data_IF_959820733750
#
_entry.id   IF_959820733750
#
_cell.length_a   1.000
_cell.length_b   1.000
_cell.length_c   1.000
_cell.angle_alpha   90.00
_cell.angle_beta   90.00
_cell.angle_gamma   90.00
#
_symmetry.space_group_name_H-M   'P 1'
#
loop_
_entity.id
_entity.type
_entity.pdbx_description
1 polymer ?
#
# COMPACT_ATOMS: atom_id res chain seq x y z
N UNK A 1 -46.03 -2.46 46.43
CA UNK A 1 -45.37 -2.27 45.55
C UNK A 1 -44.72 -3.35 45.40
N UNK A 2 -44.79 -4.30 43.66
CA UNK A 2 -44.47 -5.78 44.29
C UNK A 2 -43.46 -6.32 44.08
N UNK A 3 -42.88 -7.44 44.49
CA UNK A 3 -41.60 -8.08 44.30
C UNK A 3 -41.18 -8.28 42.69
N UNK A 4 -42.58 -8.19 41.41
CA UNK A 4 -41.75 -7.99 40.54
C UNK A 4 -41.21 -6.94 39.85
N UNK A 5 -41.69 -5.54 40.31
CA UNK A 5 -40.80 -4.47 40.11
C UNK A 5 -39.15 -4.33 39.99
N UNK A 6 -38.92 -5.26 41.44
CA UNK A 6 -37.33 -5.13 41.52
C UNK A 6 -36.49 -6.25 41.05
N UNK A 7 -37.19 -7.35 40.27
CA UNK A 7 -37.22 -8.33 39.42
C UNK A 7 -36.83 -7.95 37.88
N UNK A 8 -37.84 -6.88 37.85
CA UNK A 8 -37.34 -6.03 36.73
C UNK A 8 -36.05 -5.36 36.64
N UNK A 9 -35.94 -4.53 37.27
CA UNK A 9 -34.71 -3.52 37.51
C UNK A 9 -33.47 -4.35 37.90
N UNK A 10 -33.58 -5.56 38.43
CA UNK A 10 -32.08 -6.48 38.86
C UNK A 10 -31.93 -6.83 37.07
N UNK A 11 -32.91 -7.48 36.55
CA UNK A 11 -32.92 -8.25 34.96
C UNK A 11 -32.60 -6.80 33.92
N UNK A 12 -32.80 -5.77 33.61
CA UNK A 12 -32.21 -4.42 33.35
C UNK A 12 -30.74 -4.59 33.50
N UNK A 13 -30.65 -4.09 34.36
CA UNK A 13 -29.08 -4.58 35.32
C UNK A 13 -28.11 -5.01 34.80
N UNK A 14 -28.58 -6.21 35.00
CA UNK A 14 -28.17 -7.57 34.37
C UNK A 14 -27.39 -7.56 32.91
N UNK A 15 -28.60 -7.37 32.10
CA UNK A 15 -28.60 -7.19 30.84
C UNK A 15 -27.83 -6.39 30.41
N UNK A 16 -27.64 -4.58 30.64
CA UNK A 16 -26.63 -3.65 30.66
C UNK A 16 -25.38 -4.34 30.86
N UNK A 17 -24.94 -4.97 31.69
CA UNK A 17 -23.66 -5.26 32.23
C UNK A 17 -23.07 -6.32 31.55
N UNK A 18 -23.91 -7.47 31.13
CA UNK A 18 -23.61 -8.23 30.04
C UNK A 18 -23.29 -7.73 28.49
N UNK A 19 -24.26 -6.92 28.05
CA UNK A 19 -23.60 -6.07 27.04
C UNK A 19 -22.63 -5.40 27.02
N UNK A 20 -21.93 -4.84 28.25
CA UNK A 20 -20.55 -4.02 28.45
C UNK A 20 -19.70 -5.29 28.21
N UNK A 21 -20.11 -6.48 28.78
CA UNK A 21 -19.13 -7.43 28.69
C UNK A 21 -18.43 -8.00 27.38
N UNK A 22 -19.64 -8.03 26.76
CA UNK A 22 -19.67 -8.38 25.61
C UNK A 22 -19.15 -7.60 24.39
N UNK A 23 -19.04 -6.29 24.52
CA UNK A 23 -18.60 -5.48 23.12
C UNK A 23 -16.69 -6.14 23.28
N UNK A 24 -16.89 -6.52 22.31
CA UNK A 24 -15.16 -7.35 21.73
C UNK A 24 -14.46 -5.65 21.50
N UNK A 25 -14.33 -5.09 22.67
CA UNK A 25 -12.25 -4.34 22.79
C UNK A 25 -11.96 -5.04 22.14
N UNK A 26 -11.88 -5.71 21.34
CA UNK A 26 -10.76 -6.45 20.42
C UNK A 26 -10.40 -4.97 19.29
N UNK A 27 -9.24 -4.00 19.58
CA UNK A 27 -8.67 -3.45 18.99
C UNK A 27 -8.89 -3.75 17.33
N UNK A 28 -8.37 -5.28 17.56
CA UNK A 28 -7.68 -6.21 15.97
C UNK A 28 -9.55 -6.25 15.59
N UNK A 29 -10.39 -6.32 15.76
CA UNK A 29 -11.90 -6.07 15.19
C UNK A 29 -11.91 -5.48 14.91
N UNK A 30 -11.66 -4.02 15.71
CA UNK A 30 -12.53 -2.56 15.01
C UNK A 30 -10.95 -2.32 14.07
N UNK A 31 -10.05 -2.92 13.53
CA UNK A 31 -8.86 -2.46 12.36
C UNK A 31 -9.61 -3.79 11.32
N UNK A 32 -10.09 -4.78 11.89
CA UNK A 32 -10.66 -5.54 10.38
C UNK A 32 -11.94 -5.11 10.20
N UNK A 33 -12.43 -4.89 11.07
CA UNK A 33 -14.15 -3.48 10.06
C UNK A 33 -13.78 -2.50 9.56
N UNK A 34 -13.00 -1.70 10.35
CA UNK A 34 -12.73 -1.09 9.50
C UNK A 34 -11.68 -0.95 8.21
N UNK A 35 -10.89 -1.81 8.18
CA UNK A 35 -10.08 -2.91 6.75
C UNK A 35 -10.98 -3.25 5.86
N UNK A 36 -12.07 -4.08 6.20
CA UNK A 36 -13.36 -4.73 5.58
C UNK A 36 -13.92 -3.35 5.36
N UNK A 37 -14.03 -2.23 5.69
CA UNK A 37 -15.35 -0.84 5.15
C UNK A 37 -14.12 -0.11 4.60
N UNK A 38 -12.59 -0.28 4.75
CA UNK A 38 -11.88 0.50 3.50
C UNK A 38 -11.31 -0.62 2.12
N UNK A 39 -12.51 -1.59 2.17
CA UNK A 39 -12.31 -2.13 0.48
C UNK A 39 -12.01 -0.80 0.13
N UNK A 40 -10.69 0.05 -0.40
CA UNK A 40 -10.35 0.22 -0.98
C UNK A 40 -11.65 0.29 -2.20
N UNK A 41 -12.43 0.66 -2.17
CA UNK A 41 -13.71 0.95 -3.75
C UNK A 41 -12.77 1.69 -4.86
N UNK A 42 -11.94 1.34 -4.95
CA UNK A 42 -11.07 2.07 -5.99
C UNK A 42 -12.90 2.30 -7.01
N UNK A 43 -13.58 2.97 -7.13
CA UNK A 43 -14.71 3.51 -7.66
C UNK A 43 -13.88 4.07 -9.18
N UNK A 44 -13.08 4.33 -8.81
CA UNK A 44 -12.43 4.85 -10.00
C UNK A 44 -11.06 3.67 -10.41
N UNK A 45 -11.88 2.59 -10.90
CA UNK A 45 -11.10 1.78 -11.84
C UNK A 45 -10.64 2.57 -12.82
N UNK A 46 -10.80 3.80 -12.90
CA UNK A 46 -10.39 4.16 -13.99
C UNK A 46 -9.37 5.26 -13.98
N UNK A 47 -8.94 5.16 -13.01
CA UNK A 47 -7.59 6.35 -12.79
C UNK A 47 -6.12 5.88 -13.98
N UNK A 48 -6.07 6.57 -15.14
CA UNK A 48 -5.22 6.54 -16.02
C UNK A 48 -3.82 6.11 -15.40
N UNK A 49 -2.88 5.13 -15.42
CA UNK A 49 -1.77 4.79 -15.02
C UNK A 49 -1.03 5.87 -15.77
N UNK A 50 -0.18 7.32 -14.77
CA UNK A 50 0.64 8.01 -15.52
C UNK A 50 2.11 7.46 -16.39
N UNK A 51 2.33 8.33 -17.45
CA UNK A 51 3.56 8.04 -18.06
C UNK A 51 4.43 9.24 -17.43
N UNK A 52 5.53 8.76 -16.63
CA UNK A 52 6.12 10.09 -15.84
C UNK A 52 7.77 10.00 -16.66
N UNK A 53 7.91 11.19 -17.39
CA UNK A 53 9.04 11.67 -17.86
C UNK A 53 9.94 12.66 -16.41
N UNK A 54 11.53 12.73 -16.67
CA UNK A 54 12.32 13.23 -16.25
C UNK A 54 12.02 13.14 -14.70
N UNK A 55 12.18 14.02 -13.62
CA UNK A 55 12.62 13.57 -11.98
C UNK A 55 10.70 14.42 -11.66
N UNK A 56 9.81 12.92 -11.10
CA UNK A 56 8.71 13.86 -10.42
C UNK A 56 8.34 13.08 -9.06
N UNK A 57 7.74 13.83 -8.06
CA UNK A 57 6.92 13.16 -7.06
C UNK A 57 5.31 12.85 -7.07
N UNK A 58 5.70 11.82 -7.66
CA UNK A 58 3.87 10.62 -7.31
C UNK A 58 3.18 10.51 -6.38
N UNK A 59 2.28 10.47 -6.51
CA UNK A 59 1.53 9.45 -5.46
C UNK A 59 1.26 8.31 -6.14
N UNK A 60 1.63 7.04 -5.25
CA UNK A 60 1.40 5.26 -5.42
C UNK A 60 0.24 5.19 -5.49
N UNK A 61 -0.70 4.59 -6.53
CA UNK A 61 -2.11 4.01 -6.57
C UNK A 61 -2.21 2.85 -6.41
N UNK A 62 -2.79 2.56 -5.10
CA UNK A 62 -2.94 1.28 -4.07
C UNK A 62 -3.69 0.07 -5.30
N UNK A 63 -3.83 -0.59 -6.06
CA UNK A 63 -4.23 -1.71 -6.45
C UNK A 63 -4.47 -3.17 -5.87
N UNK A 64 -3.80 -3.22 -4.64
CA UNK A 64 -3.94 -4.41 -3.95
C UNK A 64 -3.46 -4.07 -2.63
N UNK A 65 -3.90 -5.10 -1.92
CA UNK A 65 -3.40 -4.73 -0.44
C UNK A 65 -4.38 -6.15 0.47
N UNK A 66 -3.49 -6.41 0.93
CA UNK A 66 -3.84 -7.61 2.40
C UNK A 66 -3.28 -8.00 3.33
N UNK A 67 -3.66 -8.38 4.24
CA UNK A 67 -2.86 -8.56 5.63
C UNK A 67 -2.40 -10.32 5.96
N UNK A 68 -1.39 -10.29 6.19
CA UNK A 68 -0.87 -11.56 6.42
C UNK A 68 0.53 -12.02 7.54
N UNK A 69 0.80 -12.59 7.74
CA UNK A 69 1.76 -13.09 9.33
C UNK A 69 0.74 -13.03 10.20
N UNK A 70 1.93 -13.47 11.71
CA UNK A 70 0.71 -14.14 12.45
C UNK A 70 0.36 -12.96 13.03
N UNK A 71 -1.10 -13.40 13.20
CA UNK A 71 -2.09 -12.55 13.90
C UNK A 71 -2.44 -11.12 12.98
N UNK A 72 -2.02 -11.52 11.87
CA UNK A 72 -2.38 -10.38 10.41
C UNK A 72 -1.94 -8.99 10.78
N UNK A 73 -0.66 -9.34 11.49
CA UNK A 73 -0.19 -8.06 11.69
C UNK A 73 0.53 -7.35 10.63
N UNK A 74 1.19 -7.98 9.32
CA UNK A 74 1.86 -7.18 8.68
C UNK A 74 0.30 -6.96 7.26
N UNK A 75 0.62 -6.01 6.83
CA UNK A 75 -0.03 -5.31 5.55
C UNK A 75 0.80 -5.75 4.46
N UNK A 76 0.55 -6.47 3.96
CA UNK A 76 1.09 -6.17 1.85
C UNK A 76 0.56 -5.34 1.11
N UNK A 77 1.15 -4.24 0.58
CA UNK A 77 0.48 -3.42 -0.56
C UNK A 77 1.28 -3.89 -1.97
N UNK A 78 0.47 -3.75 -2.87
CA UNK A 78 0.92 -3.42 -4.19
C UNK A 78 0.55 -2.46 -4.57
N UNK A 79 1.54 -1.09 -5.27
CA UNK A 79 1.02 0.27 -5.17
C UNK A 79 1.88 0.44 -7.05
N UNK A 80 1.26 1.44 -7.96
CA UNK A 80 1.29 1.08 -9.16
C UNK A 80 1.42 2.77 -9.49
N UNK A 81 2.82 2.90 -9.71
CA UNK A 81 3.57 3.93 -10.25
C UNK A 81 3.63 4.72 -11.95
N UNK A 82 3.70 3.71 -12.32
CA UNK A 82 3.38 4.59 -13.88
C UNK A 82 3.67 3.25 -15.05
N UNK A 83 2.89 3.69 -16.40
CA UNK A 83 3.47 2.88 -16.99
C UNK A 83 4.65 2.88 -17.70
N UNK A 84 4.85 1.70 -18.42
CA UNK A 84 6.59 1.61 -18.90
C UNK A 84 7.72 1.61 -18.05
N UNK A 85 8.89 1.56 -18.40
CA UNK A 85 10.43 1.09 -18.41
C UNK A 85 10.62 2.56 -16.94
N UNK A 86 10.69 2.61 -16.09
CA UNK A 86 11.26 3.80 -15.11
C UNK A 86 12.66 3.38 -15.36
N UNK A 87 13.10 4.45 -14.87
CA UNK A 87 14.58 4.21 -14.41
C UNK A 87 15.34 3.84 -13.29
N UNK A 88 13.97 4.46 -11.85
CA UNK A 88 13.87 3.77 -10.97
C UNK A 88 13.44 5.34 -9.38
N UNK A 89 13.77 4.66 -8.34
CA UNK A 89 12.86 5.69 -7.10
C UNK A 89 14.36 6.56 -6.94
N UNK A 90 14.39 7.80 -7.00
CA UNK A 90 15.48 9.06 -6.67
C UNK A 90 16.37 8.77 -5.55
N UNK A 91 17.40 8.81 -5.51
CA UNK A 91 18.16 8.66 -4.11
C UNK A 91 18.86 9.83 -4.10
N UNK A 92 18.87 10.24 -2.61
CA UNK A 92 19.50 11.43 -1.88
C UNK A 92 20.40 10.86 -0.87
N UNK A 93 21.76 10.49 -1.26
CA UNK A 93 22.72 10.26 0.21
C UNK A 93 22.38 8.74 0.11
N UNK A 94 22.45 8.11 -1.11
CA UNK A 94 22.03 6.17 -1.16
C UNK A 94 20.39 6.00 -0.37
N UNK A 95 19.74 7.16 -0.22
CA UNK A 95 18.27 6.80 0.50
C UNK A 95 17.24 7.06 -0.29
N UNK A 96 16.82 6.11 -0.45
CA UNK A 96 15.01 6.34 -1.79
C UNK A 96 14.47 7.23 -1.42
N UNK A 97 13.72 8.08 -2.21
CA UNK A 97 12.71 9.30 -1.33
C UNK A 97 11.52 8.41 -2.07
N UNK A 98 10.99 7.32 -0.60
CA UNK A 98 10.01 7.45 -0.45
C UNK A 98 9.43 7.80 0.53
N UNK A 99 7.49 8.54 0.13
CA UNK A 99 7.09 8.98 1.63
C UNK A 99 5.88 8.81 2.37
N UNK A 100 6.15 8.28 3.32
CA UNK A 100 4.45 7.61 4.17
C UNK A 100 3.91 8.71 4.82
N UNK A 101 2.87 9.45 4.67
CA UNK A 101 2.29 10.63 5.11
C UNK A 101 2.97 12.06 5.46
N UNK A 102 3.84 11.73 4.21
CA UNK A 102 4.79 12.95 3.95
C UNK A 102 6.08 12.75 5.10
N UNK A 103 6.00 11.86 5.42
CA UNK A 103 7.83 11.55 6.55
C UNK A 103 8.27 10.27 5.38
N UNK A 104 9.80 10.64 5.33
CA UNK A 104 10.56 9.16 4.72
C UNK A 104 10.38 8.08 5.52
N UNK A 105 10.49 6.69 4.97
CA UNK A 105 9.91 5.35 5.26
C UNK A 105 10.90 5.09 6.27
N UNK A 106 12.07 6.00 6.24
CA UNK A 106 13.33 5.55 7.11
C UNK A 106 13.30 6.04 8.67
N UNK A 107 11.85 6.92 9.07
CA UNK A 107 11.28 7.46 10.16
C UNK A 107 10.65 6.04 10.62
N UNK A 108 10.19 5.28 10.06
CA UNK A 108 10.03 4.18 10.42
C UNK A 108 10.46 2.56 10.97
N UNK A 109 11.52 2.65 10.22
CA UNK A 109 12.80 1.67 10.13
C UNK A 109 12.36 0.37 10.27
N UNK A 110 12.09 -0.63 10.73
CA UNK A 110 11.96 -1.88 10.68
C UNK A 110 10.45 -2.45 10.35
N UNK A 111 9.64 -1.37 10.58
CA UNK A 111 8.17 -1.36 10.50
C UNK A 111 7.71 -1.31 8.75
N UNK A 112 8.65 -1.14 8.25
CA UNK A 112 8.51 -0.93 6.68
C UNK A 112 9.84 -1.65 5.81
N UNK A 113 9.15 -2.32 4.94
CA UNK A 113 9.97 -2.91 3.74
C UNK A 113 9.60 -2.68 2.49
N UNK A 114 10.11 -2.85 1.71
CA UNK A 114 9.43 -2.46 -0.23
C UNK A 114 10.43 -3.13 -0.84
N UNK A 115 10.10 -3.15 -2.25
CA UNK A 115 10.81 -3.80 -2.91
C UNK A 115 10.16 -2.56 -4.56
N UNK A 116 10.97 -2.23 -5.19
CA UNK A 116 10.30 -0.98 -6.72
C UNK A 116 10.54 -2.78 -7.71
N UNK A 117 9.88 -2.31 -8.63
CA UNK A 117 9.60 -3.25 -9.81
C UNK A 117 9.79 -2.22 -10.96
N UNK A 118 11.18 -1.94 -11.36
CA UNK A 118 11.08 -0.44 -12.62
C UNK A 118 9.80 -0.67 -13.65
N UNK A 119 9.41 -1.91 -13.92
CA UNK A 119 8.28 -1.57 -15.24
C UNK A 119 8.93 -2.18 -16.42
N UNK A 120 10.08 -3.60 -15.98
CA UNK A 120 10.98 -4.48 -17.31
C UNK A 120 9.15 -5.42 -17.66
N UNK A 121 9.86 -6.06 -19.38
CA UNK A 121 8.67 -6.53 -19.66
C UNK A 121 9.50 -7.95 -18.93
N UNK A 122 10.21 -8.31 -18.25
CA UNK A 122 10.42 -9.86 -17.96
C UNK A 122 10.50 -9.56 -16.44
N UNK A 123 9.91 -8.42 -15.53
CA UNK A 123 9.74 -8.84 -14.27
C UNK A 123 9.20 -10.11 -13.66
N UNK A 124 8.87 -10.47 -12.99
CA UNK A 124 8.23 -11.54 -11.80
C UNK A 124 8.01 -10.87 -11.13
N UNK A 125 5.86 -11.86 -10.67
CA UNK A 125 5.78 -11.22 -9.31
C UNK A 125 6.25 -11.31 -8.32
N UNK A 126 6.28 -10.49 -6.94
CA UNK A 126 6.94 -10.65 -5.41
C UNK A 126 6.73 -11.58 -4.89
N UNK A 127 7.75 -12.32 -4.57
CA UNK A 127 7.81 -13.24 -3.96
C UNK A 127 7.82 -13.78 -2.57
N UNK A 128 7.93 -12.57 -1.83
CA UNK A 128 7.27 -12.56 -0.58
C UNK A 128 5.62 -12.48 -0.38
N UNK A 129 5.01 -11.44 -1.38
CA UNK A 129 3.43 -11.66 -1.61
C UNK A 129 3.48 -12.88 -1.76
N UNK A 130 3.60 -13.18 -2.72
CA UNK A 130 3.15 -14.39 -3.60
C UNK A 130 3.22 -15.79 -2.13
N UNK A 131 4.36 -15.70 -1.58
CA UNK A 131 4.09 -16.81 -0.24
C UNK A 131 3.55 -15.72 0.89
N UNK A 132 3.13 -14.89 1.47
CA UNK A 132 2.08 -14.43 2.08
C UNK A 132 0.82 -14.40 1.99
N UNK A 133 0.12 -14.66 0.53
CA UNK A 133 -0.70 -15.34 0.05
C UNK A 133 -1.26 -16.11 -0.55
N UNK A 134 -0.02 -17.40 -0.12
CA UNK A 134 -0.32 -18.45 -0.55
C UNK A 134 -1.13 -19.27 0.09
N UNK A 135 -2.77 -19.34 -0.57
CA UNK A 135 -3.58 -20.58 -0.18
C UNK A 135 -4.80 -19.40 0.32
N UNK A 136 -4.61 -18.47 -0.19
CA UNK A 136 -6.00 -17.61 -0.09
C UNK A 136 -6.67 -17.58 -1.80
N UNK A 137 -6.69 -18.88 -2.27
CA UNK A 137 -7.58 -18.64 -3.46
C UNK A 137 -7.24 -17.50 -4.74
N UNK A 138 -8.54 -17.41 -4.66
CA UNK A 138 -8.94 -16.43 -5.77
C UNK A 138 -8.16 -14.67 -5.25
N UNK A 139 -7.65 -14.72 -4.39
CA UNK A 139 -7.14 -13.77 -3.63
C UNK A 139 -5.63 -13.33 -3.87
N UNK A 140 -5.26 -14.71 -4.02
CA UNK A 140 -3.52 -14.77 -4.21
C UNK A 140 -2.88 -14.21 -5.03
N UNK A 141 -2.04 -13.45 -4.49
CA UNK A 141 -1.44 -12.70 -5.92
C UNK A 141 -0.45 -13.29 -6.98
N UNK A 142 -0.10 -13.45 -8.03
CA UNK A 142 0.48 -13.96 -9.19
C UNK A 142 1.16 -12.82 -10.19
N UNK A 143 0.47 -11.78 -9.88
CA UNK A 143 0.50 -10.95 -11.22
C UNK A 143 1.83 -9.84 -11.26
N UNK A 144 2.92 -10.63 -11.89
CA UNK A 144 3.93 -9.47 -12.40
C UNK A 144 3.91 -8.09 -12.74
N UNK A 145 2.76 -8.04 -13.23
CA UNK A 145 2.50 -6.11 -13.79
C UNK A 145 3.66 -5.50 -14.77
N UNK A 146 3.71 -6.37 -15.63
CA UNK A 146 5.06 -6.51 -16.56
C UNK A 146 5.08 -5.03 -17.48
N UNK A 147 5.58 -4.45 -17.80
CA UNK A 147 5.58 -3.21 -18.39
C UNK A 147 4.85 -1.61 -17.44
N UNK A 148 4.41 -2.12 -15.91
CA UNK A 148 4.47 -1.40 -15.19
C UNK A 148 5.26 -1.29 -14.02
N UNK A 149 5.68 0.28 -13.64
CA UNK A 149 6.49 0.32 -12.94
C UNK A 149 5.40 0.16 -11.25
N UNK A 150 6.04 -0.58 -10.66
CA UNK A 150 5.05 -0.04 -9.38
C UNK A 150 5.64 -0.87 -7.53
N UNK A 151 5.67 -0.61 -6.45
CA UNK A 151 5.97 -0.76 -5.44
C UNK A 151 5.65 -1.86 -5.31
N UNK A 152 6.26 -2.58 -4.11
CA UNK A 152 5.14 -3.75 -3.13
C UNK A 152 5.98 -2.93 -1.57
N UNK A 153 5.36 -3.24 -1.05
CA UNK A 153 5.59 -2.41 0.57
C UNK A 153 5.04 -3.25 1.68
N UNK A 154 5.34 -4.12 2.46
CA UNK A 154 4.81 -4.36 3.83
C UNK A 154 4.62 -3.71 5.20
N UNK A 155 3.91 -3.22 5.30
CA UNK A 155 4.13 -2.43 6.72
C UNK A 155 3.58 -3.30 7.87
N UNK A 156 4.59 -3.33 8.62
CA UNK A 156 4.08 -4.28 10.54
C UNK A 156 3.78 -3.23 10.88
N UNK A 157 2.51 -3.88 11.46
CA UNK A 157 1.37 -3.06 12.47
C UNK A 157 2.22 -2.56 13.89
N UNK A 158 1.90 -0.92 13.98
CA UNK A 158 2.32 -0.82 15.49
C UNK A 158 1.01 0.39 16.01
N UNK A 159 1.02 0.24 16.55
CA UNK A 159 -0.11 1.15 17.09
C UNK A 159 0.20 2.77 17.21
N UNK A 160 1.28 3.15 17.60
CA UNK A 160 1.54 4.39 17.74
C UNK A 160 2.06 5.32 16.59
N UNK A 161 2.10 4.28 15.76
CA UNK A 161 2.84 4.59 14.25
C UNK A 161 1.85 4.66 13.56
N UNK A 162 0.98 3.62 13.07
CA UNK A 162 -0.08 3.72 12.19
C UNK A 162 -1.63 4.08 13.09
N UNK A 163 -2.64 5.32 11.78
CA UNK A 163 -3.61 5.37 12.30
C UNK A 163 -4.27 5.08 10.67
N UNK A 164 -3.59 4.10 10.28
CA UNK A 164 -4.72 3.57 9.08
C UNK A 164 -3.57 3.42 7.62
N UNK A 165 -4.22 2.91 6.62
CA UNK A 165 -3.19 3.11 5.15
C UNK A 165 -2.41 4.28 5.34
N UNK A 166 -1.10 4.59 4.58
CA UNK A 166 -0.50 5.62 4.71
C UNK A 166 -1.15 6.18 2.98
N UNK A 167 -0.79 7.60 3.11
CA UNK A 167 -0.40 7.88 1.61
C UNK A 167 0.64 7.97 1.47
N UNK A 168 1.05 7.10 0.50
CA UNK A 168 2.54 7.08 -0.10
C UNK A 168 2.53 7.39 -1.20
N UNK A 169 3.74 8.24 -1.18
CA UNK A 169 4.41 8.78 -2.39
C UNK A 169 6.04 8.86 -3.01
N UNK A 170 6.31 8.91 -3.65
CA UNK A 170 7.59 8.44 -4.24
C UNK A 170 7.67 9.42 -5.25
N UNK A 171 9.72 10.01 -5.20
CA UNK A 171 10.10 10.58 -5.99
C UNK A 171 10.85 9.80 -7.13
N UNK A 172 10.13 10.06 -8.47
CA UNK A 172 10.78 8.75 -9.38
C UNK A 172 11.66 9.45 -10.43
N UNK A 173 12.47 8.86 -10.95
CA UNK A 173 12.94 9.13 -12.31
C UNK A 173 12.09 8.45 -13.30
N UNK A 174 11.86 9.20 -14.25
CA UNK A 174 11.09 8.52 -15.20
C UNK A 174 10.96 7.55 -16.24
N UNK A 175 10.61 7.63 -17.43
CA UNK A 175 11.31 6.81 -18.16
C UNK A 175 12.11 6.96 -19.28
N UNK A 176 13.07 6.05 -19.18
CA UNK A 176 14.02 6.24 -20.38
C UNK A 176 13.80 6.38 -21.90
N UNK A 177 14.16 7.46 -22.44
CA UNK A 177 14.06 8.09 -23.41
C UNK A 177 15.58 7.88 -24.38
N UNK A 178 14.54 7.90 -25.97
CA UNK A 178 15.79 7.73 -26.71
C UNK A 178 16.69 9.26 -27.17
N UNK A 179 17.78 9.49 -26.96
CA UNK A 179 18.67 10.10 -27.38
C UNK A 179 19.09 10.48 -28.72
N UNK A 180 18.42 10.60 -29.90
CA UNK A 180 18.41 10.86 -31.40
C UNK A 180 20.07 11.14 -31.62
N UNK A 181 20.68 11.65 -30.82
CA UNK A 181 21.91 12.62 -31.28
C UNK A 181 23.14 11.17 -30.66
N UNK A 182 23.06 10.53 -29.61
CA UNK A 182 23.83 9.61 -29.15
C UNK A 182 23.53 8.22 -29.83
N UNK A 183 22.11 8.10 -30.29
CA UNK A 183 21.26 7.02 -30.26
C UNK A 183 21.36 5.84 -29.07
N UNK A 184 21.47 6.30 -27.90
CA UNK A 184 21.24 5.70 -26.41
C UNK A 184 20.23 5.95 -25.91
N UNK A 185 20.11 4.97 -24.90
CA UNK A 185 18.33 4.88 -24.31
C UNK A 185 18.52 5.24 -22.92
N UNK A 186 18.44 6.12 -22.40
CA UNK A 186 18.56 6.38 -21.06
C UNK A 186 17.74 7.47 -20.38
N UNK A 187 17.92 7.20 -18.85
CA UNK A 187 16.99 8.54 -17.76
C UNK A 187 17.29 9.89 -18.86
N UNK A 188 16.67 11.18 -18.87
CA UNK A 188 16.45 12.40 -19.31
C UNK A 188 15.56 13.29 -18.39
N UNK A 189 15.90 14.18 -18.08
CA UNK A 189 15.18 15.20 -17.63
C UNK A 189 15.26 16.61 -18.70
N UNK A 190 16.04 16.07 -19.55
CA UNK A 190 15.71 16.89 -20.57
C UNK A 190 14.69 16.96 -21.39
N UNK A 191 13.48 18.49 -21.39
CA UNK A 191 12.00 18.14 -21.66
C UNK A 191 11.92 18.00 -23.49
N UNK A 192 13.27 18.49 -23.74
CA UNK A 192 13.28 18.44 -25.31
C UNK A 192 13.34 16.90 -26.07
N UNK A 193 14.10 15.93 -25.38
CA UNK A 193 13.88 14.60 -25.44
C UNK A 193 12.81 13.65 -25.46
N UNK A 194 12.27 14.48 -23.62
CA UNK A 194 10.58 13.47 -23.39
C UNK A 194 9.87 14.03 -24.25
N UNK A 195 9.45 15.28 -25.24
CA UNK A 195 8.81 15.67 -25.96
C UNK A 195 8.43 14.66 -27.52
N UNK A 196 9.94 14.45 -27.79
CA UNK A 196 10.03 13.79 -28.71
C UNK A 196 9.98 12.26 -28.80
N UNK A 197 10.08 11.52 -27.64
CA UNK A 197 9.89 10.11 -27.65
C UNK A 197 8.03 9.89 -27.63
#
# INVERSE_FOLDING_TARGET
>A
MGVETIFFAVMSSLFSLVQMLSSPSDPLKALEEQTKGQMIDSKDNQENIPLIYGLQRVPVNIVYMVTAGDSNNDLHLVGVIGEGEINGIHQVDGVDHIWLNDKLYTEYGSLVSYTVYTGTSTQTANADLVAATAGMGLDAWNDPLRNTAYIYMRLRYDRDKWQGVPNITVEVEGLKVLDTRTSTTGYSANPALCAYD
#
